data_IF_050073535069
#
_entry.id   IF_050073535069
#
_cell.length_a   1.000
_cell.length_b   1.000
_cell.length_c   1.000
_cell.angle_alpha   90.00
_cell.angle_beta   90.00
_cell.angle_gamma   90.00
#
_symmetry.space_group_name_H-M   'P 1'
#
loop_
_entity.id
_entity.type
_entity.pdbx_description
1 polymer ?
#
# COMPACT_ATOMS: atom_id res chain seq x y z
N UNK A 1 24.87 -6.35 -5.29
CA UNK A 1 23.72 -7.08 -6.33
C UNK A 1 22.50 -6.13 -5.68
N UNK A 2 21.07 -5.69 -6.73
CA UNK A 2 19.63 -5.04 -5.96
C UNK A 2 19.45 -6.18 -5.37
N UNK A 3 18.21 -5.65 -4.48
CA UNK A 3 17.43 -6.71 -3.33
C UNK A 3 16.51 -7.51 -4.92
N UNK A 4 15.81 -8.06 -4.00
CA UNK A 4 14.92 -9.20 -5.02
C UNK A 4 13.55 -9.44 -3.83
N UNK A 5 12.92 -8.61 -4.25
CA UNK A 5 11.34 -8.14 -3.92
C UNK A 5 10.50 -9.62 -4.33
N UNK A 6 9.77 -10.43 -3.69
CA UNK A 6 8.86 -11.31 -4.40
C UNK A 6 7.66 -11.11 -3.88
N UNK A 7 6.78 -11.10 -4.88
CA UNK A 7 5.41 -10.78 -4.48
C UNK A 7 4.20 -11.27 -5.63
N UNK A 8 3.11 -11.56 -5.43
CA UNK A 8 2.00 -11.88 -6.35
C UNK A 8 2.65 -10.27 -7.57
N UNK A 9 1.85 -10.22 -8.74
CA UNK A 9 1.51 -9.50 -9.70
C UNK A 9 0.53 -8.15 -9.42
N UNK A 10 0.21 -8.27 -7.92
CA UNK A 10 -0.89 -7.07 -7.55
C UNK A 10 -0.32 -6.24 -6.71
N UNK A 11 -1.07 -4.97 -6.44
CA UNK A 11 -0.83 -3.97 -4.95
C UNK A 11 -0.22 -5.07 -3.81
N UNK A 12 -1.54 -5.40 -3.46
CA UNK A 12 -1.50 -6.32 -2.26
C UNK A 12 -0.91 -5.99 -0.94
N UNK A 13 -0.03 -6.48 0.16
CA UNK A 13 0.88 -6.54 1.13
C UNK A 13 2.31 -5.65 0.80
N UNK A 14 2.84 -5.86 -0.59
CA UNK A 14 3.87 -4.96 -1.46
C UNK A 14 4.11 -3.99 -1.38
N UNK A 15 2.85 -3.00 -1.50
CA UNK A 15 2.59 -2.13 -1.71
C UNK A 15 3.33 -0.91 -0.69
N UNK A 16 3.06 -1.13 0.43
CA UNK A 16 4.07 -0.25 1.21
C UNK A 16 5.90 -0.70 1.10
N UNK A 17 5.89 -1.73 0.95
CA UNK A 17 7.36 -2.31 0.72
C UNK A 17 8.24 -0.99 -0.50
N UNK A 18 7.09 -1.39 -1.39
CA UNK A 18 7.49 -0.76 -2.81
C UNK A 18 7.47 0.68 -2.78
N UNK A 19 6.64 0.99 -2.12
CA UNK A 19 6.90 2.99 -1.75
C UNK A 19 8.05 3.02 -1.11
N UNK A 20 8.40 2.50 0.33
CA UNK A 20 9.46 2.80 0.74
C UNK A 20 10.99 2.60 0.45
N UNK A 21 11.14 1.36 -0.42
CA UNK A 21 12.22 1.15 -1.57
C UNK A 21 12.52 2.43 -2.43
N UNK A 22 11.42 2.60 -2.97
CA UNK A 22 11.48 4.14 -4.20
C UNK A 22 11.73 4.97 -3.08
N UNK A 23 11.13 5.68 -2.00
CA UNK A 23 11.20 6.58 -1.26
C UNK A 23 13.06 6.62 -0.76
N UNK A 24 13.79 5.57 -0.20
CA UNK A 24 15.22 5.18 0.11
C UNK A 24 15.97 5.41 -1.11
N UNK A 25 15.29 4.93 -2.45
CA UNK A 25 15.85 4.53 -3.53
C UNK A 25 17.35 3.68 -3.50
N UNK A 26 16.56 3.02 -2.66
CA UNK A 26 17.32 1.14 -2.57
C UNK A 26 16.78 0.58 -4.44
N UNK A 27 17.77 0.29 -4.75
CA UNK A 27 17.97 -0.64 -6.18
C UNK A 27 17.56 -2.15 -5.48
N UNK A 28 16.54 -2.22 -6.80
CA UNK A 28 15.71 -3.24 -6.34
C UNK A 28 15.04 -4.09 -7.52
N UNK A 29 15.10 -5.29 -7.66
CA UNK A 29 14.15 -6.00 -8.76
C UNK A 29 12.90 -6.50 -8.34
N UNK A 30 12.19 -7.12 -8.76
CA UNK A 30 10.50 -7.55 -8.57
C UNK A 30 10.55 -9.00 -9.23
N UNK A 31 10.25 -10.07 -8.39
CA UNK A 31 10.04 -11.34 -9.28
C UNK A 31 8.37 -11.17 -9.31
N UNK A 32 7.37 -11.28 -9.83
CA UNK A 32 6.43 -11.11 -9.68
C UNK A 32 5.43 -12.67 -10.24
N UNK A 33 5.05 -12.76 -9.56
CA UNK A 33 4.13 -14.37 -9.70
C UNK A 33 2.86 -14.09 -9.90
N UNK A 34 1.96 -14.71 -11.05
CA UNK A 34 0.59 -14.90 -11.51
C UNK A 34 0.02 -15.82 -10.72
N UNK A 35 -1.50 -15.30 -10.89
CA UNK A 35 -2.34 -16.36 -10.48
C UNK A 35 -3.20 -17.12 -11.96
N UNK A 36 -3.19 -17.76 -12.21
CA UNK A 36 -4.07 -18.13 -13.47
C UNK A 36 -5.30 -17.24 -13.16
N UNK A 37 -6.10 -17.77 -14.11
CA UNK A 37 -7.47 -17.55 -14.23
C UNK A 37 -8.50 -17.93 -13.50
N UNK A 38 -9.82 -18.15 -13.10
CA UNK A 38 -11.16 -18.60 -12.56
C UNK A 38 -11.24 -20.16 -13.65
N UNK A 39 -11.80 -20.94 -13.17
CA UNK A 39 -12.10 -21.42 -11.64
C UNK A 39 -10.77 -22.06 -11.13
N UNK A 40 -9.58 -22.27 -11.75
CA UNK A 40 -8.48 -22.83 -11.13
C UNK A 40 -7.68 -22.18 -10.36
N UNK A 41 -7.27 -20.53 -10.58
CA UNK A 41 -6.35 -20.33 -9.98
C UNK A 41 -5.40 -20.50 -9.97
N UNK A 42 -4.47 -20.90 -10.68
CA UNK A 42 -3.26 -21.74 -10.68
C UNK A 42 -2.02 -20.45 -10.15
N UNK A 43 -1.30 -21.51 -9.35
CA UNK A 43 -0.57 -20.36 -8.78
C UNK A 43 1.11 -21.14 -8.52
N UNK A 44 1.12 -22.66 -9.45
CA UNK A 44 2.35 -22.96 -9.68
C UNK A 44 3.43 -22.23 -10.00
N UNK A 45 3.86 -21.23 -10.58
CA UNK A 45 4.82 -20.22 -10.57
C UNK A 45 5.15 -19.80 -9.46
N UNK A 46 4.46 -19.38 -8.36
CA UNK A 46 4.88 -19.65 -6.89
C UNK A 46 5.65 -21.05 -6.37
N UNK A 47 4.42 -22.12 -6.36
CA UNK A 47 4.54 -23.11 -5.70
C UNK A 47 5.77 -23.63 -6.09
N UNK A 48 6.04 -23.58 -7.50
CA UNK A 48 7.28 -24.76 -7.45
C UNK A 48 8.79 -23.95 -7.10
N UNK A 49 8.61 -22.75 -7.05
CA UNK A 49 10.04 -22.10 -6.52
C UNK A 49 9.98 -21.97 -5.16
N UNK A 50 8.47 -22.18 -4.51
CA UNK A 50 8.79 -21.24 -2.68
C UNK A 50 9.58 -22.21 -2.15
N UNK A 51 10.27 -23.50 -2.03
CA UNK A 51 11.08 -23.51 -1.35
C UNK A 51 12.62 -23.93 -1.82
N UNK A 52 12.66 -23.59 -2.59
CA UNK A 52 14.26 -23.78 -3.83
C UNK A 52 14.90 -22.22 -3.51
N UNK A 53 14.17 -21.65 -2.26
CA UNK A 53 14.48 -20.23 -2.08
C UNK A 53 15.55 -20.00 -1.04
N UNK A 54 15.27 -20.64 0.40
CA UNK A 54 15.83 -21.31 1.00
C UNK A 54 15.58 -19.95 2.00
N UNK A 55 13.66 -19.79 2.19
CA UNK A 55 13.63 -19.35 2.69
C UNK A 55 12.71 -19.88 4.70
N UNK A 56 13.45 -19.36 5.71
CA UNK A 56 12.88 -19.57 7.02
C UNK A 56 11.62 -19.65 6.92
N UNK A 57 10.71 -19.33 6.14
CA UNK A 57 9.14 -19.31 6.23
C UNK A 57 8.78 -18.91 5.20
N UNK A 58 8.80 -20.08 4.03
CA UNK A 58 8.58 -19.56 2.94
C UNK A 58 7.00 -19.03 2.64
N UNK A 59 7.05 -17.34 2.15
CA UNK A 59 5.76 -16.91 2.10
C UNK A 59 6.09 -15.39 1.40
N UNK A 60 4.87 -14.95 0.83
CA UNK A 60 4.79 -13.47 -0.12
C UNK A 60 4.12 -12.47 0.72
N UNK A 61 4.69 -11.16 1.07
CA UNK A 61 5.82 -10.84 0.20
C UNK A 61 7.11 -11.79 1.00
N UNK A 62 8.34 -11.65 0.14
CA UNK A 62 9.18 -11.79 0.72
C UNK A 62 10.84 -10.84 0.30
N UNK A 63 11.56 -10.59 0.67
CA UNK A 63 13.24 -9.83 0.35
C UNK A 63 13.92 -10.46 0.62
N UNK A 64 14.74 -10.27 -0.75
CA UNK A 64 16.63 -11.19 -0.61
C UNK A 64 17.47 -10.06 -0.66
N UNK A 65 18.13 -9.96 -0.15
CA UNK A 65 19.20 -8.95 0.25
C UNK A 65 20.64 -9.57 0.46
N UNK A 66 21.27 -10.03 -0.64
CA UNK A 66 22.05 -10.88 -0.35
C UNK A 66 22.31 -11.88 0.42
N UNK A 67 23.07 -12.84 1.17
CA UNK A 67 22.53 -13.72 2.26
C UNK A 67 21.57 -13.31 3.53
N UNK A 68 20.68 -12.05 3.42
CA UNK A 68 19.27 -11.71 4.09
C UNK A 68 18.48 -12.02 3.60
N UNK A 69 17.56 -13.33 4.05
CA UNK A 69 16.00 -13.36 3.31
C UNK A 69 14.89 -13.82 3.84
N UNK A 70 14.25 -12.58 4.05
CA UNK A 70 12.93 -12.22 5.11
C UNK A 70 11.88 -12.28 4.34
N UNK A 71 10.57 -12.96 5.38
CA UNK A 71 9.19 -13.00 4.70
C UNK A 71 8.29 -12.21 5.88
N UNK A 72 7.08 -12.13 5.67
CA UNK A 72 6.35 -10.96 6.42
C UNK A 72 6.72 -9.76 5.83
N UNK A 73 5.54 -8.75 5.77
CA UNK A 73 5.78 -7.64 5.41
C UNK A 73 5.94 -6.19 6.14
N UNK A 74 5.90 -6.29 7.67
CA UNK A 74 6.24 -6.13 8.56
C UNK A 74 7.38 -5.93 8.86
N UNK A 75 8.26 -7.38 9.04
CA UNK A 75 9.56 -7.49 8.77
C UNK A 75 10.42 -6.80 8.05
N UNK A 76 10.30 -7.05 6.72
CA UNK A 76 10.85 -6.78 5.35
C UNK A 76 10.61 -5.08 5.88
N UNK A 77 9.53 -4.57 5.36
CA UNK A 77 9.28 -3.21 5.87
C UNK A 77 10.48 -2.18 7.11
N UNK A 78 10.36 -2.79 8.30
CA UNK A 78 11.28 -2.86 9.53
C UNK A 78 12.58 -2.66 9.01
N UNK A 79 13.08 -3.90 8.02
CA UNK A 79 14.54 -4.33 7.76
C UNK A 79 15.28 -2.88 6.92
N UNK A 80 14.21 -3.11 5.91
CA UNK A 80 15.00 -1.66 4.94
C UNK A 80 14.65 -0.59 5.76
N UNK A 81 13.74 -0.25 6.62
CA UNK A 81 13.74 1.32 7.68
C UNK A 81 14.85 1.30 8.61
N UNK A 82 15.49 0.35 9.18
CA UNK A 82 16.65 0.40 9.78
C UNK A 82 17.48 0.69 9.03
N UNK A 83 17.82 0.14 7.92
CA UNK A 83 19.22 0.82 7.19
C UNK A 83 18.81 2.01 6.86
N UNK A 84 17.85 2.77 6.91
CA UNK A 84 17.73 3.84 6.37
C UNK A 84 17.02 5.06 7.74
N UNK A 85 17.60 4.68 8.99
CA UNK A 85 17.17 5.41 10.47
C UNK A 85 15.54 5.44 10.31
N UNK A 86 14.76 4.78 9.67
CA UNK A 86 12.96 5.01 9.80
C UNK A 86 12.13 4.56 10.79
N UNK A 87 12.78 4.06 12.03
CA UNK A 87 12.17 3.13 12.70
C UNK A 87 11.53 4.14 13.91
N UNK A 88 11.74 5.31 13.67
CA UNK A 88 11.56 6.12 15.50
C UNK A 88 13.01 6.32 16.06
N UNK A 89 13.18 7.79 16.29
CA UNK A 89 14.50 7.84 17.33
C UNK A 89 14.23 7.56 18.96
N UNK A 90 12.94 8.43 19.37
CA UNK A 90 12.73 8.18 20.68
C UNK A 90 11.84 7.54 20.87
N UNK A 91 12.11 6.78 22.53
CA UNK A 91 10.90 6.30 23.29
C UNK A 91 9.49 6.02 22.64
N UNK A 92 9.09 7.48 22.83
CA UNK A 92 7.76 8.05 22.54
C UNK A 92 7.60 7.65 20.59
N UNK A 93 8.31 7.33 19.67
CA UNK A 93 8.28 7.56 18.54
C UNK A 93 7.87 6.42 18.02
N UNK A 94 9.07 5.38 18.94
CA UNK A 94 8.87 4.19 19.21
C UNK A 94 7.32 3.20 19.25
N UNK A 95 7.12 3.57 20.38
CA UNK A 95 5.71 3.36 20.92
C UNK A 95 4.41 3.88 19.88
N UNK A 96 4.54 4.81 19.55
CA UNK A 96 3.80 5.17 18.22
C UNK A 96 4.11 4.11 17.18
N UNK A 97 5.14 3.70 16.35
CA UNK A 97 5.53 3.06 15.74
C UNK A 97 5.04 1.62 15.74
N UNK A 98 5.09 1.18 17.19
CA UNK A 98 4.74 -0.59 17.19
C UNK A 98 3.25 -0.51 17.66
N UNK A 99 2.87 0.36 18.21
CA UNK A 99 0.98 0.63 18.33
C UNK A 99 0.15 0.59 17.03
N UNK A 100 1.02 1.69 16.12
CA UNK A 100 0.84 1.85 14.58
C UNK A 100 0.33 0.80 13.76
N UNK A 101 1.82 0.12 13.56
CA UNK A 101 2.08 -1.08 12.70
C UNK A 101 0.98 -2.07 12.96
N UNK A 102 0.84 -2.23 14.41
CA UNK A 102 -0.03 -3.52 14.32
C UNK A 102 -1.72 -3.45 14.34
N UNK A 103 -2.04 -1.73 14.80
CA UNK A 103 -3.26 -1.34 14.46
C UNK A 103 -3.33 -1.08 12.72
N UNK A 104 -2.78 -0.72 11.77
CA UNK A 104 -2.78 -0.49 10.52
C UNK A 104 -3.25 -2.07 9.94
N UNK A 105 -2.52 -2.88 10.63
CA UNK A 105 -2.58 -4.78 10.36
C UNK A 105 -4.19 -5.06 10.38
N UNK A 106 -4.37 -4.64 11.62
CA UNK A 106 -6.00 -5.45 12.07
C UNK A 106 -6.64 -4.26 11.20
N UNK A 107 -6.82 -2.59 10.74
CA UNK A 107 -7.73 -2.01 10.06
C UNK A 107 -7.59 -3.00 8.51
N UNK A 108 -6.32 -3.04 8.29
CA UNK A 108 -6.25 -3.65 6.48
C UNK A 108 -7.02 -4.71 6.39
N UNK A 109 -6.76 -5.85 7.62
CA UNK A 109 -7.50 -7.20 7.68
C UNK A 109 -9.64 -6.76 7.37
N UNK A 110 -9.76 -6.05 8.45
CA UNK A 110 -11.29 -6.26 8.55
C UNK A 110 -11.59 -5.60 6.70
N UNK A 111 -10.54 -5.21 6.04
CA UNK A 111 -11.20 -4.82 4.77
C UNK A 111 -10.79 -5.88 4.06
N UNK A 112 -9.75 -6.82 3.78
CA UNK A 112 -9.08 -8.13 3.31
C UNK A 112 -10.13 -9.13 3.56
N UNK A 113 -10.60 -9.67 4.57
CA UNK A 113 -11.76 -10.23 4.47
C UNK A 113 -13.29 -10.15 4.55
N UNK A 114 -13.52 -9.06 3.63
CA UNK A 114 -14.76 -8.53 3.44
C UNK A 114 -14.57 -8.94 1.86
N UNK A 115 -13.74 -8.57 1.60
CA UNK A 115 -13.32 -8.28 -0.16
C UNK A 115 -12.91 -9.87 -0.56
N UNK A 116 -13.10 -10.85 0.07
CA UNK A 116 -12.33 -12.06 -0.33
C UNK A 116 -13.71 -13.29 0.12
N UNK A 117 -14.77 -12.50 1.30
CA UNK A 117 -16.05 -13.28 1.55
C UNK A 117 -16.57 -13.49 0.36
N UNK A 118 -17.57 -14.71 0.65
CA UNK A 118 -18.35 -15.32 -0.47
C UNK A 118 -19.80 -14.14 -0.17
N UNK A 119 -20.05 -13.80 1.02
CA UNK A 119 -20.97 -12.77 0.98
C UNK A 119 -20.43 -10.97 1.32
N UNK A 120 -19.90 -10.62 0.41
CA UNK A 120 -18.97 -9.42 0.33
C UNK A 120 -19.90 -8.36 0.02
N UNK A 121 -21.43 -8.83 -0.55
CA UNK A 121 -22.39 -8.09 -0.54
C UNK A 121 -23.47 -7.49 0.81
N UNK A 122 -23.19 -8.67 1.54
CA UNK A 122 -24.35 -8.49 2.66
C UNK A 122 -23.20 -8.06 3.66
N UNK A 123 -21.88 -8.24 4.22
CA UNK A 123 -21.07 -7.72 4.79
C UNK A 123 -20.36 -6.14 4.33
N UNK A 124 -20.48 -5.44 2.97
CA UNK A 124 -19.95 -4.24 2.84
C UNK A 124 -20.70 -3.33 3.61
N UNK A 125 -21.92 -3.33 3.82
CA UNK A 125 -23.31 -2.31 4.69
C UNK A 125 -21.96 -1.75 5.96
N UNK A 126 -22.61 -3.19 6.68
CA UNK A 126 -21.46 -2.97 8.60
C UNK A 126 -20.18 -2.68 7.87
N UNK A 127 -19.49 -3.03 7.29
CA UNK A 127 -17.65 -2.25 7.50
C UNK A 127 -17.98 -0.89 6.85
N UNK A 128 -18.93 -0.41 6.20
CA UNK A 128 -19.00 1.56 5.74
C UNK A 128 -19.49 1.92 6.87
N UNK A 129 -20.69 1.28 8.01
CA UNK A 129 -20.72 2.04 9.42
C UNK A 129 -20.32 2.11 10.32
N UNK A 130 -19.00 1.41 10.49
CA UNK A 130 -17.97 1.55 11.62
C UNK A 130 -17.01 2.44 10.80
N UNK A 131 -16.83 2.20 9.52
CA UNK A 131 -15.59 2.96 8.72
C UNK A 131 -15.50 4.30 9.44
N UNK A 132 -15.90 5.41 9.71
CA UNK A 132 -16.14 6.66 10.23
C UNK A 132 -15.67 6.25 11.82
N UNK A 133 -16.00 5.55 12.11
CA UNK A 133 -15.33 5.37 13.62
C UNK A 133 -13.84 5.00 13.83
N UNK A 134 -13.73 3.84 13.17
CA UNK A 134 -12.41 3.56 13.18
C UNK A 134 -11.27 4.96 12.39
N UNK A 135 -11.48 5.61 11.22
CA UNK A 135 -11.04 6.69 10.66
C UNK A 135 -10.80 8.07 11.96
N UNK A 136 -12.00 8.01 12.51
CA UNK A 136 -11.72 9.04 13.60
C UNK A 136 -10.42 8.84 14.59
N UNK A 137 -10.38 7.60 14.66
CA UNK A 137 -9.03 6.97 15.96
C UNK A 137 -7.62 7.24 14.83
N UNK A 138 -7.75 6.91 13.57
CA UNK A 138 -6.57 7.33 13.21
C UNK A 138 -6.31 8.81 12.92
N UNK A 139 -7.56 9.68 13.28
CA UNK A 139 -7.19 11.14 12.84
C UNK A 139 -7.12 11.77 14.21
N UNK A 140 -7.43 11.13 15.41
CA UNK A 140 -6.98 11.26 16.67
C UNK A 140 -5.47 11.31 17.12
N UNK A 141 -5.31 10.02 16.32
CA UNK A 141 -3.59 9.29 16.78
C UNK A 141 -2.95 10.58 15.89
N UNK A 142 -2.87 10.92 14.86
CA UNK A 142 -2.40 11.82 14.10
C UNK A 142 -1.93 13.12 14.45
N UNK A 143 -3.39 13.53 15.20
CA UNK A 143 -3.38 14.73 16.02
C UNK A 143 -2.81 15.82 14.60
N UNK A 144 -1.97 16.88 15.36
CA UNK A 144 -1.53 18.07 14.87
C UNK A 144 0.00 17.57 13.85
N UNK A 145 0.36 16.16 14.31
CA UNK A 145 1.64 15.70 13.73
C UNK A 145 1.63 15.54 12.40
N UNK A 146 2.73 15.88 11.57
CA UNK A 146 3.49 15.97 10.21
C UNK A 146 3.23 14.58 9.91
N UNK A 147 3.28 13.48 10.16
CA UNK A 147 3.70 12.40 10.45
C UNK A 147 3.20 11.21 11.61
N UNK A 148 2.68 10.14 11.77
CA UNK A 148 2.43 9.21 12.71
C UNK A 148 3.18 9.03 13.81
N UNK A 149 4.31 9.19 13.61
CA UNK A 149 5.69 8.75 14.16
C UNK A 149 6.09 10.55 15.40
N UNK A 150 5.51 11.43 14.44
CA UNK A 150 6.18 12.55 15.29
C UNK A 150 6.57 13.82 13.54
N UNK A 151 7.69 14.67 13.52
CA UNK A 151 8.07 15.24 12.83
C UNK A 151 9.25 14.86 11.31
N UNK A 152 9.44 13.32 11.66
CA UNK A 152 9.67 12.68 10.77
C UNK A 152 9.14 11.44 9.79
N UNK A 153 9.58 11.36 8.98
CA UNK A 153 8.61 10.41 8.63
C UNK A 153 9.35 8.99 8.68
N UNK A 154 8.47 7.71 8.98
CA UNK A 154 9.01 6.38 9.45
C UNK A 154 8.08 5.79 8.40
N UNK A 155 8.64 4.58 8.77
CA UNK A 155 8.19 3.35 8.17
C UNK A 155 6.66 3.34 8.21
N UNK A 156 5.87 3.59 9.48
CA UNK A 156 4.44 3.16 9.18
C UNK A 156 3.38 4.31 8.41
N UNK A 157 4.29 5.16 8.53
CA UNK A 157 3.81 6.33 7.41
C UNK A 157 3.54 5.75 6.11
N UNK A 158 4.19 4.89 5.40
CA UNK A 158 4.01 4.08 4.57
C UNK A 158 2.76 2.71 4.14
N UNK A 159 2.69 2.41 5.72
CA UNK A 159 1.94 1.26 6.12
C UNK A 159 0.25 1.98 6.03
N UNK A 160 0.26 2.87 6.58
CA UNK A 160 -1.00 4.20 6.84
C UNK A 160 -0.85 4.40 5.41
N UNK A 161 -0.43 5.07 4.83
CA UNK A 161 -0.35 5.80 3.42
C UNK A 161 -1.83 4.54 2.54
N UNK A 162 -1.27 3.18 2.38
CA UNK A 162 -1.83 2.29 1.74
C UNK A 162 -3.01 1.52 2.26
N UNK A 163 -3.14 1.61 3.50
CA UNK A 163 -4.34 1.43 4.09
C UNK A 163 -5.77 2.53 3.84
N UNK A 164 -5.20 3.52 4.28
CA UNK A 164 -5.84 5.11 3.78
C UNK A 164 -6.58 5.09 2.25
N UNK A 165 -5.57 5.21 1.43
CA UNK A 165 -5.60 5.41 -0.09
C UNK A 165 -6.26 3.50 -0.08
N UNK A 166 -6.41 2.48 0.15
CA UNK A 166 -7.77 1.43 -0.09
C UNK A 166 -8.49 1.80 0.06
N UNK A 167 -8.82 2.27 1.10
CA UNK A 167 -10.11 2.86 1.81
C UNK A 167 -10.78 4.02 1.22
N UNK A 168 -10.10 4.84 0.87
CA UNK A 168 -10.44 6.37 -0.22
C UNK A 168 -10.99 5.35 -1.58
N UNK A 169 -10.39 4.73 -2.01
CA UNK A 169 -10.44 3.66 -3.48
C UNK A 169 -12.10 2.64 -2.98
N UNK A 170 -12.44 2.09 -2.06
CA UNK A 170 -13.44 1.68 -1.59
C UNK A 170 -14.68 2.51 -1.56
N UNK A 171 -14.15 3.62 -1.08
CA UNK A 171 -15.24 4.22 -0.56
C UNK A 171 -14.44 6.23 -0.84
N UNK A 172 -14.61 6.98 -1.69
CA UNK A 172 -14.08 8.04 -2.40
C UNK A 172 -14.38 8.93 -0.73
N UNK A 173 -15.22 8.81 -0.18
CA UNK A 173 -15.70 10.21 0.76
C UNK A 173 -15.43 9.68 2.15
N UNK A 174 -14.85 8.78 2.20
CA UNK A 174 -14.75 8.00 3.78
C UNK A 174 -13.75 9.27 4.36
N UNK A 175 -13.21 9.55 4.07
CA UNK A 175 -11.94 10.58 4.36
C UNK A 175 -11.99 12.37 4.52
N UNK A 176 -13.86 12.90 4.13
CA UNK A 176 -14.23 13.99 3.57
C UNK A 176 -14.44 15.41 5.30
N UNK A 177 -14.76 14.03 6.11
CA UNK A 177 -14.62 14.71 7.22
C UNK A 177 -13.12 14.69 8.84
N UNK A 178 -12.21 13.73 7.66
CA UNK A 178 -10.97 13.75 7.99
C UNK A 178 -9.42 14.81 7.66
N UNK A 179 -9.93 15.98 8.06
CA UNK A 179 -9.03 17.22 7.03
C UNK A 179 -7.43 16.49 7.14
N UNK A 180 -6.76 16.13 8.29
CA UNK A 180 -5.66 15.65 8.48
C UNK A 180 -5.62 14.53 7.79
N UNK A 181 -6.10 13.79 7.91
CA UNK A 181 -5.65 12.39 7.03
C UNK A 181 -5.77 12.63 5.09
N UNK A 182 -6.62 13.40 5.41
CA UNK A 182 -6.69 14.30 3.93
C UNK A 182 -5.02 15.14 3.24
N UNK A 183 -4.82 15.30 4.00
CA UNK A 183 -3.51 17.17 4.09
C UNK A 183 -2.19 15.51 4.79
N UNK A 184 -2.53 14.63 5.14
CA UNK A 184 -1.32 13.14 5.31
C UNK A 184 -1.44 12.43 3.96
N UNK A 185 -1.98 12.31 2.92
CA UNK A 185 -2.24 11.46 2.04
C UNK A 185 -1.79 12.32 0.76
N UNK A 186 -2.00 13.74 1.25
CA UNK A 186 -1.37 14.93 -0.20
C UNK A 186 -0.18 15.07 0.32
N UNK A 187 0.41 15.05 1.24
CA UNK A 187 1.70 15.34 2.06
C UNK A 187 2.72 14.06 1.26
N UNK A 188 2.13 12.85 1.41
CA UNK A 188 2.90 11.42 1.34
C UNK A 188 3.25 11.69 -0.28
N UNK A 189 2.02 12.08 -1.10
CA UNK A 189 1.95 11.84 -2.32
C UNK A 189 2.97 12.91 -2.70
N UNK A 190 3.24 13.78 -2.29
CA UNK A 190 3.68 15.01 -2.90
C UNK A 190 5.63 14.93 -2.71
N UNK A 191 5.76 13.61 -1.58
CA UNK A 191 7.08 13.34 -1.72
C UNK A 191 7.95 12.92 -2.87
N UNK A 192 8.86 13.57 -3.07
CA UNK A 192 9.64 14.05 -4.75
C UNK A 192 9.78 12.41 -5.65
N UNK A 193 10.22 11.58 -4.34
CA UNK A 193 10.48 10.18 -4.90
C UNK A 193 9.25 9.06 -4.92
N UNK A 194 8.03 9.78 -4.09
CA UNK A 194 6.75 8.60 -4.22
C UNK A 194 6.02 9.43 -5.62
N UNK A 195 6.21 10.78 -5.53
CA UNK A 195 5.53 11.51 -6.81
C UNK A 195 6.19 10.83 -8.38
N UNK A 196 7.39 10.82 -7.94
CA UNK A 196 8.31 10.26 -9.39
C UNK A 196 7.62 9.07 -9.83
N UNK A 197 7.35 7.95 -8.66
CA UNK A 197 7.71 6.94 -8.70
C UNK A 197 6.25 6.56 -9.35
N UNK A 198 5.14 6.81 -8.53
CA UNK A 198 3.82 7.28 -9.21
C UNK A 198 3.66 7.49 -10.32
N UNK A 199 4.21 8.62 -10.76
CA UNK A 199 4.07 8.96 -12.07
C UNK A 199 4.81 7.74 -13.02
N UNK A 200 5.78 6.33 -12.66
CA UNK A 200 6.43 5.97 -13.75
C UNK A 200 5.36 4.65 -14.13
N UNK A 201 6.19 4.01 -15.07
CA UNK A 201 5.14 2.55 -15.20
C UNK A 201 5.56 1.77 -14.46
N UNK A 202 6.35 2.02 -13.51
CA UNK A 202 5.89 0.51 -12.41
C UNK A 202 5.37 0.78 -11.36
N UNK A 203 5.01 1.84 -11.10
CA UNK A 203 3.62 2.47 -10.37
C UNK A 203 2.32 0.93 -10.29
N UNK A 204 2.50 0.51 -9.32
CA UNK A 204 1.17 -0.50 -9.24
C UNK A 204 -0.06 -0.63 -8.36
N UNK A 205 -1.02 0.79 -9.10
CA UNK A 205 -2.07 0.88 -8.05
C UNK A 205 -3.19 0.02 -8.16
N UNK A 206 -3.61 -0.83 -8.98
CA UNK A 206 -4.52 -1.82 -9.40
C UNK A 206 -3.43 -3.08 -9.89
N UNK A 207 -4.32 -4.75 -9.89
CA UNK A 207 -5.43 -4.77 -8.68
C UNK A 207 -4.84 -4.50 -7.35
N UNK A 208 -5.96 -4.18 -6.62
CA UNK A 208 -5.43 -4.17 -4.96
C UNK A 208 -5.42 -5.46 -4.76
N UNK A 209 -6.63 -6.60 -4.73
CA UNK A 209 -6.23 -7.82 -4.61
C UNK A 209 -6.14 -8.40 -5.47
N UNK A 210 -6.15 -9.91 -5.23
CA UNK A 210 -5.77 -11.23 -5.87
C UNK A 210 -7.20 -11.50 -6.52
N UNK A 211 -7.35 -12.18 -7.84
CA UNK A 211 -8.30 -12.89 -8.83
C UNK A 211 -9.74 -12.88 -8.02
N UNK A 212 -9.16 -14.07 -6.89
CA UNK A 212 -10.59 -14.28 -6.31
C UNK A 212 -11.15 -13.12 -5.45
N UNK A 213 -10.80 -11.92 -5.07
CA UNK A 213 -11.94 -11.65 -4.34
C UNK A 213 -13.03 -10.92 -5.25
N UNK A 214 -13.89 -10.16 -4.35
CA UNK A 214 -14.98 -9.82 -5.17
C UNK A 214 -15.12 -8.18 -5.12
N UNK A 215 -13.47 -8.13 -4.58
CA UNK A 215 -13.61 -6.20 -5.39
C UNK A 215 -11.66 -6.08 -5.03
N UNK A 216 -11.64 -4.90 -6.07
CA UNK A 216 -10.23 -4.41 -6.07
C UNK A 216 -9.47 -5.49 -6.57
N UNK A 217 -9.74 -6.63 -7.23
CA UNK A 217 -9.37 -7.71 -8.43
C UNK A 217 -8.78 -7.53 -9.92
N UNK A 218 -9.50 -6.44 -10.33
CA UNK A 218 -9.05 -5.95 -11.65
C UNK A 218 -8.10 -4.69 -12.23
N UNK A 219 -7.51 -4.91 -13.30
CA UNK A 219 -6.73 -3.60 -13.40
C UNK A 219 -7.65 -2.56 -13.70
N UNK A 220 -7.10 -1.14 -13.82
CA UNK A 220 -7.75 0.10 -14.16
C UNK A 220 -8.46 0.16 -15.23
N UNK A 221 -7.60 -0.71 -16.54
CA UNK A 221 -8.42 -0.35 -17.65
C UNK A 221 -9.99 -1.17 -17.56
N UNK A 222 -10.00 -2.32 -16.64
CA UNK A 222 -11.12 -3.01 -16.80
C UNK A 222 -12.03 -2.16 -15.55
N UNK A 223 -11.58 -1.60 -14.44
CA UNK A 223 -12.03 -1.16 -13.58
C UNK A 223 -13.01 -0.04 -14.33
N UNK A 224 -12.23 1.23 -15.05
CA UNK A 224 -12.91 2.25 -15.25
C UNK A 224 -13.43 1.98 -16.13
N UNK A 225 -14.01 0.78 -17.41
CA UNK A 225 -15.43 0.34 -17.40
C UNK A 225 -15.93 -0.55 -17.52
N UNK A 226 -16.20 -0.36 -15.72
CA UNK A 226 -17.15 -0.93 -15.06
C UNK A 226 -17.97 0.01 -14.47
N UNK A 227 -19.35 -0.08 -14.73
CA UNK A 227 -20.49 0.97 -14.18
C UNK A 227 -20.50 1.63 -12.64
N UNK A 228 -19.39 1.28 -12.37
CA UNK A 228 -19.49 1.69 -10.80
C UNK A 228 -18.47 2.76 -10.52
N UNK A 229 -17.83 3.46 -11.71
CA UNK A 229 -16.90 4.61 -11.20
C UNK A 229 -17.68 6.03 -11.53
N UNK A 230 -18.11 6.84 -10.74
CA UNK A 230 -17.98 8.32 -10.48
C UNK A 230 -16.70 9.10 -11.11
N UNK A 231 -16.66 9.85 -12.26
CA UNK A 231 -15.38 10.29 -12.46
C UNK A 231 -15.09 11.10 -11.68
N UNK A 232 -14.19 11.48 -10.60
CA UNK A 232 -13.45 12.74 -10.35
C UNK A 232 -12.47 13.04 -11.58
N UNK A 233 -12.93 14.59 -11.55
CA UNK A 233 -11.80 15.38 -12.38
C UNK A 233 -10.48 15.45 -12.20
N UNK A 234 -9.95 14.74 -12.97
CA UNK A 234 -8.33 14.89 -13.01
C UNK A 234 -8.16 16.86 -13.96
N UNK A 235 -7.47 17.20 -12.73
CA UNK A 235 -7.37 18.64 -12.78
C UNK A 235 -5.92 18.52 -13.87
N UNK A 236 -6.04 18.85 -15.26
CA UNK A 236 -4.88 18.95 -15.71
C UNK A 236 -5.04 20.38 -15.91
N UNK A 237 -4.08 20.54 -15.08
CA UNK A 237 -3.52 22.36 -15.50
C UNK A 237 -2.12 22.06 -16.27
N UNK A 238 -2.10 21.89 -17.61
CA UNK A 238 -1.08 21.48 -18.64
C UNK A 238 -0.55 22.95 -18.45
N UNK A 239 0.82 23.62 -17.95
CA UNK A 239 1.60 24.88 -17.97
C UNK A 239 2.15 24.77 -19.17
N UNK A 240 1.24 25.92 -19.93
CA UNK A 240 1.51 26.46 -21.39
C UNK A 240 2.72 27.57 -21.08
N UNK A 241 3.98 27.05 -21.11
CA UNK A 241 4.99 27.99 -21.16
C UNK A 241 4.86 28.55 -22.82
N UNK A 242 5.14 29.90 -22.49
CA UNK A 242 5.02 30.69 -23.45
C UNK A 242 6.33 30.77 -24.26
N UNK A 243 6.15 30.85 -25.99
CA UNK A 243 7.26 31.11 -26.60
C UNK A 243 7.37 32.36 -26.88
N UNK A 244 7.54 33.33 -26.73
CA UNK A 244 7.94 34.86 -27.30
C UNK A 244 9.32 34.40 -28.22
N UNK A 245 9.09 34.97 -29.35
CA UNK A 245 10.07 35.27 -30.67
C UNK A 245 9.77 36.38 -31.17
N UNK A 246 10.42 37.64 -30.73
CA UNK A 246 10.37 38.58 -31.59
C UNK A 246 9.10 39.29 -31.90
#
# INVERSE_FOLDING_TARGET
>A
MPMILGYWGIRGLAHSIRLLLEYTGTPYEEKLYSCGEAPDYDKSQWIDEKEKLGLDFPNLPYLIDGKTKLTQSNAIIRYIARKHHLCGETEEELCRVDLLENQVMDFRMGLVMICYSPDYEKLKPGYLEQLPGKLKLFSQFLGDRKWFAGDKITFVDFLMYDVLDQNRMFEPKCLDQFKNLQDFLTRFEALEKIAAYMSSSRFMKMPINNKMAKWGNKKIAAYMSSSRFMKMPINNKMAKWGNKKI
#
